data_IF_371486301275
#
_entry.id   IF_371486301275
#
_cell.length_a   1.000
_cell.length_b   1.000
_cell.length_c   1.000
_cell.angle_alpha   90.00
_cell.angle_beta   90.00
_cell.angle_gamma   90.00
#
_symmetry.space_group_name_H-M   'P 1'
#
loop_
_entity.id
_entity.type
_entity.pdbx_description
1 polymer ?
#
# COMPACT_ATOMS: atom_id res chain seq x y z
N UNK A 1 -1.72 -11.80 5.13
CA UNK A 1 -0.39 -12.05 4.33
C UNK A 1 -1.04 -11.30 2.71
N UNK A 2 -0.25 -10.13 2.10
CA UNK A 2 0.06 -9.93 1.12
C UNK A 2 -0.63 -10.96 -0.34
N UNK A 3 -1.43 -10.35 -1.35
CA UNK A 3 -1.84 -11.10 -2.49
C UNK A 3 -1.82 -10.00 -3.54
N UNK A 4 -1.13 -10.02 -4.67
CA UNK A 4 -0.64 -8.98 -5.37
C UNK A 4 -1.97 -9.85 -6.43
N UNK A 5 -2.56 -8.83 -6.77
CA UNK A 5 -3.67 -8.47 -7.24
C UNK A 5 -3.73 -8.80 -9.08
N UNK A 6 -2.28 -8.55 -9.51
CA UNK A 6 -1.54 -8.69 -11.03
C UNK A 6 -0.88 -10.45 -11.16
N UNK A 7 -0.83 -10.98 -10.11
CA UNK A 7 -0.39 -12.66 -10.30
C UNK A 7 -1.08 -13.78 -10.69
N UNK A 8 -0.72 -14.34 -11.76
CA UNK A 8 -1.63 -15.59 -12.53
C UNK A 8 -2.10 -16.47 -11.39
N UNK A 9 -2.96 -16.89 -10.98
CA UNK A 9 -3.44 -17.98 -9.46
C UNK A 9 -3.81 -17.23 -8.42
N UNK A 10 -3.60 -15.92 -8.52
CA UNK A 10 -3.43 -15.18 -7.23
C UNK A 10 -4.93 -15.26 -6.70
N UNK A 11 -6.52 -15.48 -7.32
CA UNK A 11 -7.78 -15.48 -6.89
C UNK A 11 -7.84 -16.69 -6.68
N UNK A 12 -7.46 -18.03 -7.17
CA UNK A 12 -7.57 -19.43 -7.07
C UNK A 12 -6.73 -19.38 -4.89
N UNK A 13 -5.59 -18.92 -4.81
CA UNK A 13 -5.02 -18.94 -3.72
C UNK A 13 -5.79 -18.20 -2.63
N UNK A 14 -6.44 -16.92 -3.07
CA UNK A 14 -6.57 -16.20 -2.28
C UNK A 14 -7.76 -16.54 -1.83
N UNK A 15 -8.80 -17.53 -2.38
CA UNK A 15 -9.94 -18.53 -2.17
C UNK A 15 -9.93 -19.35 -1.27
N UNK A 16 -8.29 -20.10 -1.64
CA UNK A 16 -8.66 -21.55 -0.57
C UNK A 16 -7.80 -21.00 0.50
N UNK A 17 -6.72 -19.75 0.61
CA UNK A 17 -6.76 -19.50 1.98
C UNK A 17 -7.43 -18.54 3.12
N UNK A 18 -8.65 -17.89 2.23
CA UNK A 18 -9.75 -17.82 3.49
C UNK A 18 -10.96 -18.76 3.26
N UNK A 19 -10.75 -20.00 3.16
CA UNK A 19 -11.09 -21.38 3.53
C UNK A 19 -10.51 -21.81 4.54
N UNK A 20 -9.55 -21.28 5.31
CA UNK A 20 -7.93 -21.75 5.83
C UNK A 20 -8.06 -20.74 7.38
N UNK A 21 -9.36 -19.35 7.30
CA UNK A 21 -9.08 -18.78 7.86
C UNK A 21 -8.18 -17.50 8.28
N UNK A 22 -6.90 -17.87 7.05
CA UNK A 22 -6.11 -16.80 6.34
C UNK A 22 -6.51 -15.62 6.27
N UNK A 23 -6.51 -14.24 7.06
CA UNK A 23 -6.52 -12.83 6.74
C UNK A 23 -5.38 -12.68 4.64
N UNK A 24 -6.33 -11.82 4.37
CA UNK A 24 -5.54 -11.89 3.29
C UNK A 24 -5.66 -10.06 2.89
N UNK A 25 -4.83 -9.42 2.29
CA UNK A 25 -4.36 -7.95 1.92
C UNK A 25 -4.45 -8.09 -0.12
N UNK A 26 -5.34 -7.35 -0.19
CA UNK A 26 -5.43 -7.35 -1.51
C UNK A 26 -4.36 -6.55 -2.11
N UNK A 27 -3.38 -6.38 -3.01
CA UNK A 27 -1.76 -5.68 -2.99
C UNK A 27 -2.16 -5.55 -4.56
N UNK A 28 -2.09 -4.19 -4.87
CA UNK A 28 -2.57 -3.22 -6.47
C UNK A 28 -1.05 -2.70 -6.50
N UNK A 29 -0.35 -2.47 -7.69
CA UNK A 29 1.22 -2.04 -7.64
C UNK A 29 0.92 -1.83 -9.60
N UNK A 30 0.00 -1.65 -10.16
CA UNK A 30 -0.16 -0.80 -11.35
C UNK A 30 -1.80 -0.68 -11.59
N UNK A 31 -1.70 -0.21 -12.36
CA UNK A 31 -2.98 0.45 -13.17
C UNK A 31 -3.73 -0.42 -13.19
N UNK A 32 -2.76 -1.59 -14.26
CA UNK A 32 -3.39 -3.26 -14.75
C UNK A 32 -4.01 -3.70 -13.67
N UNK A 33 -3.54 -4.40 -12.26
CA UNK A 33 -3.94 -4.48 -11.38
C UNK A 33 -4.90 -4.45 -10.68
N UNK A 34 -5.19 -2.47 -10.40
CA UNK A 34 -6.67 -2.40 -9.87
C UNK A 34 -7.79 -2.79 -10.62
N UNK A 35 -7.62 -2.87 -12.13
CA UNK A 35 -8.62 -3.21 -13.26
C UNK A 35 -8.55 -4.70 -12.77
N UNK A 36 -7.80 -5.23 -12.91
CA UNK A 36 -7.77 -6.64 -12.86
C UNK A 36 -8.55 -7.13 -11.43
N UNK A 37 -8.70 -6.52 -10.34
CA UNK A 37 -8.83 -6.35 -9.09
C UNK A 37 -10.90 -5.79 -8.97
N UNK A 38 -11.00 -5.11 -9.58
CA UNK A 38 -12.00 -4.47 -9.76
C UNK A 38 -13.10 -5.14 -10.31
N UNK A 39 -12.48 -5.73 -11.91
CA UNK A 39 -13.54 -6.65 -12.59
C UNK A 39 -13.78 -8.01 -11.58
N UNK A 40 -12.66 -8.55 -11.11
CA UNK A 40 -12.66 -10.11 -10.00
C UNK A 40 -13.89 -9.99 -8.77
N UNK A 41 -13.82 -8.71 -8.33
CA UNK A 41 -15.23 -8.11 -7.16
C UNK A 41 -14.68 -8.87 -6.24
N UNK A 42 -16.21 -9.72 -5.69
CA UNK A 42 -15.82 -10.21 -4.09
C UNK A 42 -15.01 -9.79 -3.20
N UNK A 43 -15.00 -8.50 -3.10
CA UNK A 43 -13.84 -7.97 -2.03
C UNK A 43 -14.07 -8.43 -0.31
N UNK A 44 -15.27 -8.17 0.03
CA UNK A 44 -15.07 -9.11 1.22
C UNK A 44 -14.31 -10.21 1.71
N UNK A 45 -13.54 -10.89 1.18
CA UNK A 45 -12.81 -11.51 1.27
C UNK A 45 -11.78 -11.22 1.77
N UNK A 46 -10.72 -10.07 2.17
CA UNK A 46 -9.54 -9.44 1.83
C UNK A 46 -10.14 -8.78 3.30
N UNK A 47 -8.95 -8.22 4.25
CA UNK A 47 -8.87 -7.44 5.36
C UNK A 47 -8.46 -5.84 5.07
N UNK A 48 -7.99 -5.67 3.72
CA UNK A 48 -7.65 -4.20 3.56
C UNK A 48 -7.18 -4.16 2.19
N UNK A 49 -7.11 -3.04 0.95
CA UNK A 49 -6.69 -2.98 -0.06
C UNK A 49 -5.28 -2.16 0.34
N UNK A 50 -4.17 -2.56 -0.45
CA UNK A 50 -2.76 -2.14 0.40
C UNK A 50 -2.53 -1.79 -1.67
N UNK A 51 -2.43 -0.10 -1.92
CA UNK A 51 -1.89 0.70 -2.59
C UNK A 51 -0.18 0.74 -3.04
N UNK A 52 0.26 0.43 -3.85
CA UNK A 52 2.10 0.19 -3.65
C UNK A 52 2.36 0.39 -5.05
N UNK A 53 2.23 1.56 -5.18
CA UNK A 53 3.29 1.83 -6.21
C UNK A 53 5.28 1.88 -6.09
N UNK A 54 5.68 1.08 -7.25
CA UNK A 54 7.15 0.71 -6.85
C UNK A 54 7.98 1.65 -7.87
N UNK A 55 7.57 3.10 -8.02
CA UNK A 55 8.43 3.70 -8.45
C UNK A 55 9.34 4.39 -7.79
N UNK A 56 10.71 4.84 -8.13
CA UNK A 56 12.00 5.23 -7.07
C UNK A 56 11.94 6.65 -6.76
N UNK A 57 11.47 7.67 -7.95
CA UNK A 57 10.96 8.92 -8.12
C UNK A 57 9.73 9.07 -7.71
N UNK A 58 9.96 10.00 -6.18
CA UNK A 58 8.60 10.47 -5.37
C UNK A 58 7.57 11.30 -6.57
N UNK A 59 7.63 11.77 -7.91
CA UNK A 59 6.87 12.26 -8.18
C UNK A 59 6.26 11.41 -9.17
N UNK A 60 6.93 9.99 -9.48
CA UNK A 60 5.65 9.31 -10.25
C UNK A 60 5.56 8.10 -9.17
N UNK A 61 6.07 7.83 -8.64
CA UNK A 61 4.81 7.53 -7.73
C UNK A 61 3.78 7.82 -6.67
N UNK A 62 3.75 9.35 -6.83
CA UNK A 62 2.56 9.87 -6.33
C UNK A 62 1.94 9.71 -7.62
N UNK A 63 2.48 10.07 -9.00
CA UNK A 63 1.24 10.13 -9.95
C UNK A 63 0.66 8.89 -10.29
N UNK A 64 1.71 7.66 -9.88
CA UNK A 64 0.81 6.32 -10.06
C UNK A 64 0.06 5.84 -8.74
N UNK A 65 0.09 6.13 -7.87
CA UNK A 65 -0.83 6.06 -6.34
C UNK A 65 -2.06 6.71 -6.79
N UNK A 66 -1.99 8.17 -7.38
CA UNK A 66 -3.65 9.02 -7.62
C UNK A 66 -3.89 8.37 -8.80
N UNK A 67 -3.30 7.99 -9.90
CA UNK A 67 -4.10 7.35 -10.91
C UNK A 67 -4.65 5.74 -10.17
N UNK A 68 -4.24 4.88 -9.78
CA UNK A 68 -4.51 3.50 -8.64
C UNK A 68 -6.11 3.95 -8.11
N UNK A 69 -5.45 4.86 -6.97
CA UNK A 69 -6.60 5.41 -6.33
C UNK A 69 -7.97 6.02 -6.90
N UNK A 70 -7.65 7.02 -8.20
CA UNK A 70 -8.84 7.59 -8.85
C UNK A 70 -9.55 6.14 -9.57
N UNK A 71 -9.14 5.09 -9.97
CA UNK A 71 -9.85 4.47 -10.37
C UNK A 71 -10.25 3.36 -9.42
N UNK A 72 -9.78 2.81 -8.13
CA UNK A 72 -10.43 2.40 -6.90
C UNK A 72 -11.84 2.94 -6.54
N UNK A 73 -11.77 4.51 -6.69
CA UNK A 73 -12.75 5.12 -6.35
C UNK A 73 -13.79 5.18 -6.97
N UNK A 74 -14.16 4.46 -7.92
CA UNK A 74 -14.87 4.75 -9.34
C UNK A 74 -15.92 3.35 -8.29
N UNK A 75 -15.76 2.81 -7.71
CA UNK A 75 -15.85 1.41 -6.68
C UNK A 75 -16.11 1.75 -5.52
N UNK A 76 -17.56 0.74 -5.03
CA UNK A 76 -17.67 0.89 -3.21
C UNK A 76 -16.80 0.07 -3.05
N UNK A 77 -15.54 -0.25 -2.82
CA UNK A 77 -14.81 -1.48 -2.47
C UNK A 77 -14.63 -1.77 -1.18
N UNK A 78 -15.21 -0.51 -0.28
CA UNK A 78 -15.70 -0.79 1.49
C UNK A 78 -14.42 -0.82 2.13
N UNK A 79 -12.70 -1.26 1.36
CA UNK A 79 -12.09 -1.93 2.31
C UNK A 79 -11.07 -0.64 3.00
N UNK A 80 -10.28 -1.37 4.43
CA UNK A 80 -9.52 0.41 4.56
C UNK A 80 -8.54 -0.15 3.58
N UNK A 81 -8.16 1.13 3.36
CA UNK A 81 -6.51 1.25 2.29
C UNK A 81 -5.22 1.65 3.42
N UNK A 82 -4.48 0.90 2.70
CA UNK A 82 -2.93 0.80 3.31
C UNK A 82 -1.86 0.89 2.02
N UNK A 83 -0.96 2.48 2.51
CA UNK A 83 -0.11 2.45 1.19
C UNK A 83 1.32 2.29 1.53
N UNK A 84 2.30 1.73 0.80
CA UNK A 84 3.55 2.29 0.97
C UNK A 84 4.24 2.30 -0.25
N UNK A 85 5.22 2.46 -0.37
CA UNK A 85 6.34 2.85 -1.79
C UNK A 85 7.59 2.30 -1.14
N UNK A 86 8.69 2.55 -2.36
CA UNK A 86 9.79 1.82 -2.48
C UNK A 86 10.83 2.92 -1.90
N UNK A 87 11.43 2.62 -1.23
CA UNK A 87 13.42 3.78 -1.54
C UNK A 87 12.96 4.87 -0.37
N UNK A 88 13.37 5.92 -1.32
CA UNK A 88 13.23 7.04 -0.62
C UNK A 88 11.50 8.23 -1.41
N UNK A 89 10.76 6.72 -2.47
CA UNK A 89 9.53 7.45 -2.64
C UNK A 89 8.28 7.08 -1.33
N UNK A 90 9.11 5.74 -0.91
CA UNK A 90 8.38 5.74 0.82
C UNK A 90 7.61 6.79 1.25
N UNK A 91 8.65 7.46 1.30
CA UNK A 91 8.31 9.09 2.54
C UNK A 91 7.55 9.45 2.20
N UNK A 92 7.03 10.06 1.04
CA UNK A 92 6.21 11.01 0.43
C UNK A 92 4.72 10.24 -0.09
N UNK A 93 4.99 8.85 -0.48
CA UNK A 93 3.83 7.82 -0.43
C UNK A 93 3.19 7.89 1.23
N UNK A 94 3.65 7.67 2.01
CA UNK A 94 3.68 7.32 3.75
C UNK A 94 2.81 8.96 4.01
N UNK A 95 3.58 10.08 3.63
CA UNK A 95 2.69 11.66 3.84
C UNK A 95 1.51 11.93 3.65
N UNK A 96 1.16 11.95 1.90
CA UNK A 96 0.24 11.51 1.31
C UNK A 96 -1.15 10.51 2.03
N UNK A 97 -0.56 9.29 2.47
CA UNK A 97 -1.70 8.38 2.90
C UNK A 97 -2.13 8.96 4.65
N UNK A 98 -1.09 9.26 4.90
CA UNK A 98 -1.56 9.99 6.42
C UNK A 98 -2.17 11.22 6.52
N UNK A 99 -2.19 12.02 4.94
CA UNK A 99 -3.05 13.34 5.09
C UNK A 99 -4.48 12.84 4.57
N UNK A 100 -4.68 11.66 4.09
CA UNK A 100 -6.07 11.03 3.70
C UNK A 100 -6.52 10.32 4.84
N UNK A 101 -5.69 10.07 5.72
CA UNK A 101 -6.44 9.49 6.94
C UNK A 101 -6.34 7.66 7.15
N UNK A 102 -5.37 7.26 6.19
CA UNK A 102 -5.03 6.17 5.17
C UNK A 102 -4.20 5.40 5.93
N UNK A 103 -3.92 3.92 6.16
CA UNK A 103 -2.89 3.38 6.86
C UNK A 103 -1.89 3.40 5.65
N UNK A 104 -0.76 3.23 7.03
CA UNK A 104 0.70 2.95 6.28
C UNK A 104 1.26 1.44 6.62
N UNK A 105 2.58 1.04 5.39
CA UNK A 105 3.52 0.68 5.78
C UNK A 105 4.79 0.99 5.80
N UNK A 106 6.06 0.62 6.46
CA UNK A 106 7.21 0.74 6.46
C UNK A 106 7.87 -0.36 6.77
N UNK A 107 9.27 -0.65 6.34
CA UNK A 107 10.09 -1.42 6.93
C UNK A 107 11.52 -2.06 6.00
N UNK A 108 12.38 -2.27 6.06
CA UNK A 108 13.57 -2.10 5.42
C UNK A 108 13.22 -3.14 4.14
N UNK A 109 12.59 -4.09 3.87
CA UNK A 109 11.47 -4.39 2.66
C UNK A 109 11.57 -3.35 1.98
N UNK A 110 10.81 -2.29 2.02
CA UNK A 110 10.53 -1.13 1.71
C UNK A 110 11.19 0.08 1.06
N UNK A 111 12.21 0.44 2.21
CA UNK A 111 13.29 1.37 2.17
C UNK A 111 14.33 0.92 3.16
N UNK A 112 15.72 1.36 2.70
CA UNK A 112 17.28 1.64 3.48
C UNK A 112 17.34 2.60 3.85
N UNK A 113 16.44 3.27 3.47
CA UNK A 113 17.24 4.64 3.48
C UNK A 113 16.07 5.63 4.35
N UNK A 114 16.67 6.54 5.04
CA UNK A 114 15.43 8.02 5.74
C UNK A 114 15.16 9.00 4.15
N UNK A 115 14.34 9.82 4.78
CA UNK A 115 13.66 11.05 3.81
C UNK A 115 14.87 11.67 3.24
N UNK A 116 15.99 12.11 3.73
CA UNK A 116 17.10 12.86 3.47
C UNK A 116 18.05 11.94 2.66
N UNK A 117 17.55 10.74 2.11
CA UNK A 117 18.58 9.61 1.98
C UNK A 117 19.69 9.03 2.47
N UNK A 118 19.91 9.29 3.68
CA UNK A 118 20.69 8.61 4.53
C UNK A 118 20.65 7.21 4.60
N UNK A 119 21.10 6.37 5.12
CA UNK A 119 21.02 4.48 5.47
C UNK A 119 20.70 4.70 6.82
N UNK A 120 19.48 3.41 7.06
CA UNK A 120 18.93 3.50 8.44
C UNK A 120 19.56 1.73 8.29
N UNK A 121 19.28 1.93 9.92
CA UNK A 121 20.22 0.84 10.48
C UNK A 121 19.17 -0.49 11.04
N UNK A 122 18.02 -0.28 11.10
CA UNK A 122 17.29 -0.66 11.50
C UNK A 122 15.49 -0.59 11.38
N UNK A 123 14.41 -1.25 11.67
CA UNK A 123 13.14 -1.41 11.31
C UNK A 123 12.47 -0.31 12.43
N UNK A 124 12.95 -0.47 13.84
CA UNK A 124 13.02 0.82 14.82
C UNK A 124 12.83 2.22 14.02
N UNK A 125 14.27 2.61 13.61
CA UNK A 125 14.27 3.76 13.68
C UNK A 125 12.89 4.09 12.14
N UNK A 126 12.85 3.71 11.39
CA UNK A 126 12.05 3.27 10.15
C UNK A 126 10.70 3.50 10.59
N UNK A 127 10.03 2.63 11.80
CA UNK A 127 8.86 3.01 12.13
C UNK A 127 8.64 4.34 13.10
N UNK A 128 9.85 4.62 13.60
CA UNK A 128 10.03 6.12 14.84
C UNK A 128 9.74 7.30 13.67
N UNK A 129 10.76 7.16 12.61
CA UNK A 129 9.99 8.36 11.52
C UNK A 129 8.51 8.13 11.00
N UNK A 130 8.52 7.43 10.92
CA UNK A 130 6.87 7.01 10.03
C UNK A 130 5.88 7.35 11.74
N UNK A 131 5.82 7.14 12.82
CA UNK A 131 5.02 7.74 13.97
C UNK A 131 4.97 9.03 13.73
N UNK A 132 6.58 9.97 13.68
CA UNK A 132 7.08 11.31 13.96
C UNK A 132 5.74 11.99 12.68
N UNK A 133 6.27 10.75 11.43
CA UNK A 133 4.92 11.55 10.82
C UNK A 133 3.78 11.70 10.71
N UNK A 134 2.95 10.52 11.19
CA UNK A 134 1.64 10.24 11.82
C UNK A 134 1.32 11.36 13.09
N UNK A 135 2.17 11.62 14.21
CA UNK A 135 1.76 12.45 14.83
C UNK A 135 1.87 14.02 14.07
N UNK A 136 2.83 14.15 12.94
CA UNK A 136 2.28 15.70 12.60
C UNK A 136 1.71 16.44 11.56
N UNK A 137 0.81 15.23 11.15
CA UNK A 137 -0.15 15.00 10.33
C UNK A 137 -1.56 15.05 10.62
N UNK A 138 -1.62 14.76 12.05
CA UNK A 138 -3.14 14.35 13.18
C UNK A 138 -3.58 15.70 13.22
N UNK A 139 -4.94 16.12 12.80
CA UNK A 139 -5.29 17.48 13.10
C UNK A 139 -5.27 17.57 14.95
N UNK A 140 -5.13 18.54 15.17
CA UNK A 140 -4.84 19.00 16.55
C UNK A 140 -6.09 18.75 17.78
#
# INVERSE_FOLDING_TARGET
>A
MAANQGESGIDDISALLVTRGVGIEACVLSVDDVRAFLRRGGWSRFARLVVEPLEQDPADAIALSTEMEALLATADVGLPELHHGIGTASWTIMRRAVAHGDSIRTGLEDTTVAEDGSVVGSNAELVSAAVSIMRSTAPR
#
